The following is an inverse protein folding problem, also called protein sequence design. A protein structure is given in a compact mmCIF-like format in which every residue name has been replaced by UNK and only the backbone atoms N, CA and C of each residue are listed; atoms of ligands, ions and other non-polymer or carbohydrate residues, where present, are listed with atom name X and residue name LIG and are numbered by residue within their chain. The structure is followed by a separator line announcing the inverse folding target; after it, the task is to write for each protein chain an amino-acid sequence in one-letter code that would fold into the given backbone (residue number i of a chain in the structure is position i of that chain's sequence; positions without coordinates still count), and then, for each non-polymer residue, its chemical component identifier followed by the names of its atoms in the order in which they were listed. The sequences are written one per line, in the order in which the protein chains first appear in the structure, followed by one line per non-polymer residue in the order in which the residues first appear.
data_IF_949943514615
#
_entry.id   IF_949943514615
#
_cell.length_a   1.000
_cell.length_b   1.000
_cell.length_c   1.000
_cell.angle_alpha   90.00
_cell.angle_beta   90.00
_cell.angle_gamma   90.00
#
_symmetry.space_group_name_H-M   'P 1'
#
loop_
_entity.id
_entity.type
_entity.pdbx_description
1 polymer ?
#
# COMPACT_ATOMS: atom_id res chain seq x y z
N UNK A 1 58.91 5.65 -12.63
CA UNK A 1 57.96 6.09 -11.62
C UNK A 1 56.38 6.65 -11.75
N UNK A 2 55.98 5.68 -12.75
CA UNK A 2 54.65 5.68 -12.98
C UNK A 2 53.14 4.73 -13.14
N UNK A 3 53.58 3.62 -12.70
CA UNK A 3 52.89 2.23 -12.85
C UNK A 3 52.18 1.35 -11.79
N UNK A 4 52.32 2.14 -10.43
CA UNK A 4 51.95 1.73 -9.27
C UNK A 4 50.44 2.34 -8.65
N UNK A 5 50.27 3.79 -9.50
CA UNK A 5 49.41 4.33 -9.50
C UNK A 5 47.94 3.94 -9.85
N UNK A 6 47.78 2.88 -10.52
CA UNK A 6 46.31 2.64 -11.30
C UNK A 6 46.03 1.18 -10.31
N UNK A 7 47.11 0.43 -10.01
CA UNK A 7 46.56 -0.78 -8.94
C UNK A 7 45.75 -0.39 -8.01
N UNK A 8 46.29 0.72 -7.64
CA UNK A 8 45.66 1.54 -5.84
C UNK A 8 43.96 2.16 -6.05
N UNK A 9 44.14 2.59 -7.88
CA UNK A 9 42.71 3.17 -8.16
C UNK A 9 41.93 2.29 -8.60
N UNK A 10 42.14 1.27 -8.86
CA UNK A 10 41.03 0.15 -9.16
C UNK A 10 40.50 -0.69 -7.99
N UNK A 11 41.54 -0.50 -7.29
CA UNK A 11 40.79 -1.13 -5.68
C UNK A 11 39.94 -0.43 -4.89
N UNK A 12 40.52 1.03 -4.62
CA UNK A 12 39.66 1.72 -4.39
C UNK A 12 38.04 1.75 -5.08
N UNK A 13 38.49 1.47 -6.19
CA UNK A 13 36.76 2.05 -6.88
C UNK A 13 36.14 0.34 -6.83
N UNK A 14 36.59 -0.61 -6.47
CA UNK A 14 36.15 -1.80 -5.97
C UNK A 14 35.46 -1.57 -4.86
N UNK A 15 36.43 -0.83 -3.91
CA UNK A 15 35.59 -1.60 -2.34
C UNK A 15 34.79 -0.21 -2.14
N UNK A 16 34.59 0.48 -2.95
CA UNK A 16 33.36 1.78 -3.22
C UNK A 16 31.98 1.09 -3.54
N UNK A 17 32.71 0.12 -4.44
CA UNK A 17 31.27 -0.82 -5.53
C UNK A 17 30.61 -1.74 -4.43
N UNK A 18 32.08 -2.68 -3.63
CA UNK A 18 31.49 -3.51 -2.50
C UNK A 18 30.95 -2.60 -1.57
N UNK A 19 30.75 -1.07 -1.21
CA UNK A 19 30.39 -0.58 0.05
C UNK A 19 28.63 0.00 -0.13
N UNK A 20 28.71 -0.08 -1.79
CA UNK A 20 27.38 0.09 -1.77
C UNK A 20 26.48 -0.97 -2.13
N UNK A 21 26.26 -2.02 -0.67
CA UNK A 21 24.93 -2.39 -0.53
C UNK A 21 23.70 -1.77 -1.04
N UNK A 22 23.55 -2.30 -2.10
CA UNK A 22 21.61 -2.10 -2.23
C UNK A 22 21.15 -1.72 -1.39
N UNK A 23 20.59 -0.68 -1.35
CA UNK A 23 20.04 -0.34 0.30
C UNK A 23 18.82 -1.34 0.05
N UNK A 24 18.65 -1.97 1.37
CA UNK A 24 17.49 -3.09 1.89
C UNK A 24 15.99 -2.33 1.35
N UNK A 25 15.69 -2.00 0.58
CA UNK A 25 14.47 -0.94 0.09
C UNK A 25 12.93 -1.77 -0.16
N UNK A 26 13.23 -3.06 -0.19
CA UNK A 26 12.23 -4.15 -0.11
C UNK A 26 11.56 -4.50 0.94
N UNK A 27 12.25 -4.43 2.24
CA UNK A 27 11.55 -4.33 3.19
C UNK A 27 11.01 -3.25 3.57
N UNK A 28 10.98 -2.01 3.83
CA UNK A 28 10.22 -0.78 4.08
C UNK A 28 9.68 -0.84 3.53
N UNK A 29 9.26 -1.19 2.19
CA UNK A 29 8.39 -0.81 1.23
C UNK A 29 7.33 -1.99 1.48
N UNK A 30 7.59 -2.91 2.27
CA UNK A 30 6.64 -4.15 2.23
C UNK A 30 5.84 -3.70 3.56
N UNK A 31 6.83 -3.27 4.56
CA UNK A 31 6.28 -3.04 5.99
C UNK A 31 4.72 -1.75 5.83
N UNK A 32 5.32 -0.57 4.73
CA UNK A 32 4.27 0.87 4.56
C UNK A 32 2.89 0.29 3.97
N UNK A 33 3.21 -1.23 2.87
CA UNK A 33 2.13 -1.39 2.29
C UNK A 33 1.09 -2.38 2.87
N UNK A 34 2.12 -3.15 4.05
CA UNK A 34 0.58 -3.95 5.03
C UNK A 34 0.35 -3.00 6.05
N UNK A 35 0.67 -1.96 5.62
CA UNK A 35 -0.39 -1.00 7.50
C UNK A 35 -1.11 -0.46 6.07
N UNK A 36 -0.95 0.05 4.67
CA UNK A 36 -1.66 0.66 3.83
C UNK A 36 -2.93 -0.75 3.42
N UNK A 37 -2.95 -1.64 3.37
CA UNK A 37 -3.73 -2.60 3.10
C UNK A 37 -4.88 -3.02 4.51
N UNK A 38 -4.04 -3.14 5.42
CA UNK A 38 -5.36 -2.88 6.84
C UNK A 38 -5.67 -1.79 7.12
N UNK A 39 -4.91 -0.49 6.66
CA UNK A 39 -5.91 0.66 6.86
C UNK A 39 -7.13 0.31 5.71
N UNK A 40 -7.20 0.41 4.64
CA UNK A 40 -7.87 0.53 3.59
C UNK A 40 -9.12 -0.46 4.00
N UNK A 41 -8.85 -1.41 4.87
CA UNK A 41 -9.62 -3.17 5.13
C UNK A 41 -10.91 -2.34 6.12
N UNK A 42 -9.97 -1.63 7.01
CA UNK A 42 -10.84 -1.30 8.02
C UNK A 42 -11.50 -0.06 8.12
N UNK A 43 -10.91 0.93 6.67
CA UNK A 43 -12.06 1.61 6.35
C UNK A 43 -13.23 1.40 5.40
N UNK A 44 -12.87 0.45 4.72
CA UNK A 44 -14.20 -0.27 4.41
C UNK A 44 -15.23 -1.01 5.44
N UNK A 45 -14.86 -1.29 6.30
CA UNK A 45 -15.79 -1.63 7.39
C UNK A 45 -16.22 -0.75 8.41
N UNK A 46 -15.71 0.03 8.43
CA UNK A 46 -16.27 1.25 8.80
C UNK A 46 -17.27 2.34 8.10
N UNK A 47 -16.80 2.48 6.53
CA UNK A 47 -18.15 3.01 5.58
C UNK A 47 -19.39 1.94 6.05
N UNK A 48 -18.85 0.46 5.06
CA UNK A 48 -19.97 -0.29 5.42
C UNK A 48 -20.58 -0.20 6.41
N UNK A 49 -20.40 -0.29 7.67
CA UNK A 49 -21.24 0.35 8.84
C UNK A 49 -22.05 1.22 8.96
N UNK A 50 -21.25 2.26 8.91
CA UNK A 50 -22.09 3.91 8.52
C UNK A 50 -22.99 3.43 7.52
N UNK A 51 -23.21 3.09 6.62
CA UNK A 51 -24.11 3.14 5.70
C UNK A 51 -24.90 2.13 5.86
N UNK A 52 -24.89 0.99 6.48
CA UNK A 52 -25.69 0.32 7.11
C UNK A 52 -26.88 0.82 8.48
N UNK A 53 -26.00 1.75 9.74
CA UNK A 53 -26.72 2.57 10.40
C UNK A 53 -27.36 3.75 9.91
N UNK A 54 -27.15 4.34 8.88
CA UNK A 54 -27.92 5.11 8.11
C UNK A 54 -29.08 5.22 7.70
N UNK A 55 -28.72 3.65 6.99
CA UNK A 55 -30.31 3.05 6.57
C UNK A 55 -30.72 2.45 7.17
N UNK A 56 -30.63 2.11 8.67
CA UNK A 56 -31.43 1.32 9.52
C UNK A 56 -32.28 2.88 10.20
N UNK A 57 -31.72 3.63 10.45
CA UNK A 57 -32.04 5.17 11.09
C UNK A 57 -32.86 5.90 10.33
N UNK A 58 -32.91 5.91 8.68
CA UNK A 58 -33.63 5.95 7.56
C UNK A 58 -34.96 5.27 7.57
N UNK A 59 -35.09 3.85 7.59
CA UNK A 59 -36.00 3.07 7.61
C UNK A 59 -36.76 3.13 8.88
N UNK A 60 -36.08 3.64 10.10
CA UNK A 60 -36.85 3.65 11.37
C UNK A 60 -37.37 5.38 11.25
N UNK A 61 -37.48 6.19 10.30
CA UNK A 61 -38.03 7.35 10.45
C UNK A 61 -37.26 8.54 10.49
N UNK A 62 -36.33 8.13 11.07
CA UNK A 62 -35.55 9.73 12.04
C UNK A 62 -35.00 10.71 10.79
N UNK A 63 -35.91 11.93 10.85
CA UNK A 63 -36.16 13.20 10.22
C UNK A 63 -34.35 13.58 9.87
N UNK A 64 -33.70 13.11 10.91
CA UNK A 64 -32.39 13.44 10.63
C UNK A 64 -31.24 12.94 9.79
N UNK A 65 -31.81 11.80 8.96
CA UNK A 65 -30.98 11.15 7.64
C UNK A 65 -32.09 11.43 6.22
N UNK A 66 -31.23 11.85 5.39
CA UNK A 66 -31.99 12.31 4.30
C UNK A 66 -31.76 10.88 3.49
N UNK A 67 -32.31 10.54 2.36
CA UNK A 67 -32.03 9.82 1.41
C UNK A 67 -30.56 9.50 1.11
N UNK A 68 -30.42 10.53 0.57
CA UNK A 68 -29.40 11.16 -0.15
C UNK A 68 -28.24 10.88 0.49
N UNK A 69 -28.12 11.42 2.01
CA UNK A 69 -26.76 11.11 3.26
C UNK A 69 -26.95 9.09 3.15
N UNK A 70 -28.06 8.17 3.12
CA UNK A 70 -27.86 6.82 2.85
C UNK A 70 -27.34 7.00 1.94
N UNK A 71 -27.75 7.44 0.40
CA UNK A 71 -27.08 6.97 -1.05
C UNK A 71 -25.51 7.37 -1.48
N UNK A 72 -25.25 8.30 -0.85
CA UNK A 72 -23.89 8.56 -0.32
C UNK A 72 -22.98 7.68 0.35
N UNK A 73 -23.48 7.71 1.48
CA UNK A 73 -22.74 6.49 2.24
C UNK A 73 -22.44 5.36 1.71
N UNK A 74 -23.51 4.78 0.81
CA UNK A 74 -23.67 3.55 -0.12
C UNK A 74 -22.56 3.63 -1.25
N UNK A 75 -22.47 4.63 -1.93
CA UNK A 75 -21.49 5.03 -2.48
C UNK A 75 -20.43 4.86 -2.23
N UNK A 76 -19.70 5.52 -1.24
CA UNK A 76 -18.69 6.06 -0.40
C UNK A 76 -18.49 4.49 -0.14
N UNK A 77 -18.86 3.88 0.39
CA UNK A 77 -18.55 2.58 0.64
C UNK A 77 -18.38 1.41 -0.49
N UNK A 78 -18.87 1.41 -1.51
CA UNK A 78 -18.57 1.13 -2.66
C UNK A 78 -17.45 1.33 -3.87
N UNK A 79 -17.05 2.57 -3.55
CA UNK A 79 -15.56 3.14 -4.38
C UNK A 79 -14.53 2.72 -3.15
N UNK A 80 -14.77 3.02 -2.27
CA UNK A 80 -13.64 2.34 -0.94
C UNK A 80 -13.29 0.90 -1.10
N UNK A 81 -14.37 0.23 -1.66
CA UNK A 81 -14.54 -1.31 -1.54
C UNK A 81 -13.39 -1.76 -2.93
N UNK A 82 -13.95 -0.99 -4.03
CA UNK A 82 -13.22 -1.43 -5.67
C UNK A 82 -11.87 -0.85 -5.03
N UNK A 83 -11.23 0.40 -4.71
CA UNK A 83 -10.19 0.67 -4.13
C UNK A 83 -9.31 -0.40 -3.19
N UNK A 84 -10.11 -0.83 -2.48
CA UNK A 84 -9.26 -2.04 -1.85
C UNK A 84 -8.82 -3.36 -2.22
N UNK A 85 -9.92 -3.81 -3.46
CA UNK A 85 -9.50 -5.14 -4.28
C UNK A 85 -8.43 -4.68 -5.61
N UNK A 86 -8.50 -3.35 -5.07
CA UNK A 86 -7.31 -2.85 -6.02
C UNK A 86 -5.43 -3.00 -5.61
N UNK A 87 -5.51 -2.73 -4.03
CA UNK A 87 -4.38 -2.59 -2.99
C UNK A 87 -4.15 -4.57 -3.08
N UNK A 88 -5.42 -4.87 -2.72
CA UNK A 88 -5.26 -6.53 -3.16
C UNK A 88 -4.69 -7.04 -4.48
N UNK A 89 -4.93 -6.82 -5.46
CA UNK A 89 -4.69 -6.86 -6.54
C UNK A 89 -2.96 -6.91 -6.52
N UNK A 90 -2.68 -5.67 -5.92
CA UNK A 90 -1.28 -4.92 -6.18
C UNK A 90 -0.18 -5.84 -4.90
N UNK A 91 -1.14 -6.33 -3.92
CA UNK A 91 -0.13 -7.15 -3.06
C UNK A 91 0.14 -8.41 -3.71
N UNK A 92 -0.69 -8.89 -4.31
CA UNK A 92 -0.22 -10.60 -5.20
C UNK A 92 0.99 -10.41 -5.92
N UNK A 93 0.58 -9.12 -6.69
CA UNK A 93 1.30 -8.70 -8.18
C UNK A 93 2.90 -8.65 -7.42
N UNK A 94 3.01 -8.09 -6.06
CA UNK A 94 4.44 -7.25 -5.79
C UNK A 94 4.91 -8.52 -5.00
N UNK A 95 3.94 -9.13 -4.11
CA UNK A 95 4.48 -10.65 -3.65
C UNK A 95 5.26 -11.80 -4.58
N UNK A 96 4.54 -11.78 -6.37
CA UNK A 96 4.79 -12.43 -7.00
C UNK A 96 6.39 -12.01 -7.77
N UNK A 97 6.38 -10.69 -8.05
CA UNK A 97 7.62 -9.68 -8.20
C UNK A 97 9.13 -10.21 -7.63
N UNK A 98 9.11 -10.34 -6.08
CA UNK A 98 9.78 -10.35 -5.07
C UNK A 98 10.53 -11.61 -5.09
N UNK A 99 9.30 -12.74 -5.36
CA UNK A 99 9.91 -14.12 -5.67
C UNK A 99 10.57 -14.52 -7.10
N UNK A 100 9.82 -13.30 -7.85
CA UNK A 100 10.66 -13.70 -9.22
C UNK A 100 12.02 -12.39 -9.40
N UNK A 101 12.26 -11.60 -8.50
CA UNK A 101 13.94 -11.25 -8.29
C UNK A 101 14.70 -12.02 -8.56
N UNK A 102 15.67 -11.87 -9.22
CA UNK A 102 16.82 -12.85 -9.10
C UNK A 102 17.80 -12.43 -8.13
N UNK A 103 18.47 -13.09 -7.56
CA UNK A 103 19.42 -12.27 -6.25
C UNK A 103 20.39 -12.22 -6.91
#
# INVERSE_FOLDING_TARGET
MRIDGLQGEMQAMMVEAASARPAATGQAVGADFGNMLTQAINNVNSLQKTSGDLQARFDSGDQSVSLSDVMIARNKSSVAFEATIQIRNRLVESYKELMNMPV
#
